data_IF_370654512399
#
_entry.id   IF_370654512399
#
_cell.length_a   1.000
_cell.length_b   1.000
_cell.length_c   1.000
_cell.angle_alpha   90.00
_cell.angle_beta   90.00
_cell.angle_gamma   90.00
#
_symmetry.space_group_name_H-M   'P 1'
#
loop_
_entity.id
_entity.type
_entity.pdbx_description
1 polymer ?
#
# COMPACT_ATOMS: atom_id res chain seq x y z
N UNK A 1 -8.45 3.18 39.02
CA UNK A 1 -7.85 3.12 37.93
C UNK A 1 -8.60 2.95 36.87
N UNK A 2 -9.07 3.94 36.22
CA UNK A 2 -9.71 4.02 35.32
C UNK A 2 -8.97 3.93 33.92
N UNK A 3 -9.61 2.76 33.23
CA UNK A 3 -9.17 2.65 31.72
C UNK A 3 -9.52 3.93 30.86
N UNK A 4 -8.63 4.35 29.83
CA UNK A 4 -9.11 5.73 29.53
C UNK A 4 -9.86 5.79 28.10
N UNK A 5 -10.89 6.26 28.08
CA UNK A 5 -12.01 6.28 26.70
C UNK A 5 -11.14 5.96 25.36
N UNK A 6 -11.48 4.20 24.70
CA UNK A 6 -11.25 3.83 23.48
C UNK A 6 -11.33 5.34 22.95
N UNK A 7 -10.88 6.16 22.13
CA UNK A 7 -11.92 6.85 20.96
C UNK A 7 -11.93 6.13 19.38
N UNK A 8 -12.76 5.88 18.97
CA UNK A 8 -12.97 4.84 18.49
C UNK A 8 -12.12 5.47 16.45
N UNK A 9 -11.06 4.64 16.54
CA UNK A 9 -10.44 4.38 15.49
C UNK A 9 -11.45 5.51 14.25
N UNK A 10 -10.44 6.29 14.03
CA UNK A 10 -11.04 7.17 12.06
C UNK A 10 -10.67 6.11 11.00
N UNK A 11 -11.17 5.44 11.42
CA UNK A 11 -11.05 4.76 9.63
C UNK A 11 -10.83 5.36 8.42
N UNK A 12 -10.25 5.56 7.49
CA UNK A 12 -10.29 6.74 6.51
C UNK A 12 -11.05 5.49 5.24
N UNK A 13 -11.87 6.04 4.36
CA UNK A 13 -13.13 5.45 3.79
C UNK A 13 -11.96 4.17 2.49
N UNK A 14 -10.91 4.19 2.58
CA UNK A 14 -10.03 3.11 1.35
C UNK A 14 -9.82 1.81 2.75
N UNK A 15 -10.37 1.81 3.77
CA UNK A 15 -9.66 0.96 4.74
C UNK A 15 -11.03 -0.11 5.09
N UNK A 16 -12.12 0.41 4.46
CA UNK A 16 -13.25 -0.18 3.86
C UNK A 16 -13.37 -1.21 3.05
N UNK A 17 -12.21 -1.06 1.83
CA UNK A 17 -12.85 -2.19 0.61
C UNK A 17 -11.93 -3.28 1.15
N UNK A 18 -12.09 -4.04 0.16
CA UNK A 18 -11.84 -5.81 0.60
C UNK A 18 -10.38 -5.90 0.12
N UNK A 19 -9.38 -6.43 0.76
CA UNK A 19 -8.15 -6.52 -0.01
C UNK A 19 -7.91 -6.55 -1.75
N UNK A 20 -8.73 -7.14 -2.30
CA UNK A 20 -8.88 -7.96 -3.67
C UNK A 20 -8.85 -6.25 -4.56
N UNK A 21 -9.46 -5.39 -3.61
CA UNK A 21 -9.94 -3.94 -4.31
C UNK A 21 -8.62 -3.22 -4.11
N UNK A 22 -8.20 -3.26 -2.79
CA UNK A 22 -6.60 -3.00 -2.79
C UNK A 22 -5.50 -3.34 -3.85
N UNK A 23 -5.93 -4.70 -3.85
CA UNK A 23 -4.35 -4.99 -4.62
C UNK A 23 -4.87 -4.67 -6.07
N UNK A 24 -5.81 -4.46 -6.79
CA UNK A 24 -6.78 -3.80 -7.97
C UNK A 24 -6.00 -2.75 -7.99
N UNK A 25 -5.90 -1.76 -7.37
CA UNK A 25 -6.01 -0.08 -6.51
C UNK A 25 -4.50 -0.29 -7.20
N UNK A 26 -3.55 -0.86 -6.17
CA UNK A 26 -2.14 -0.74 -6.01
C UNK A 26 -1.61 -0.97 -7.75
N UNK A 27 -2.21 -2.35 -8.62
CA UNK A 27 -2.01 -2.80 -9.58
C UNK A 27 -2.18 -1.61 -10.55
N UNK A 28 -3.42 -0.36 -10.51
CA UNK A 28 -3.01 0.73 -11.28
C UNK A 28 -2.63 1.49 -11.24
N UNK A 29 -2.12 2.28 -10.16
CA UNK A 29 -0.91 2.37 -9.37
C UNK A 29 0.27 2.36 -9.90
N UNK A 30 0.54 0.81 -9.66
CA UNK A 30 2.34 0.77 -10.32
C UNK A 30 1.93 0.61 -12.11
N UNK A 31 1.48 0.69 -12.94
CA UNK A 31 0.66 0.82 -14.23
C UNK A 31 1.30 2.30 -14.80
N UNK A 32 0.79 3.25 -13.53
CA UNK A 32 0.61 4.90 -13.89
C UNK A 32 2.52 4.87 -14.00
N UNK A 33 2.90 5.84 -14.76
CA UNK A 33 4.26 6.81 -15.00
C UNK A 33 4.24 6.95 -13.63
N UNK A 34 6.09 6.65 -13.28
CA UNK A 34 6.65 7.17 -11.79
C UNK A 34 6.55 8.94 -12.24
N UNK A 35 6.76 9.79 -10.76
CA UNK A 35 6.41 11.05 -10.59
C UNK A 35 8.07 11.34 -10.54
N UNK A 36 8.79 12.66 -10.93
CA UNK A 36 9.52 12.91 -10.85
C UNK A 36 9.99 13.41 -9.70
N UNK A 37 9.08 13.24 -8.50
CA UNK A 37 8.70 13.08 -6.78
C UNK A 37 9.11 11.83 -6.19
N UNK A 38 9.00 11.16 -7.15
CA UNK A 38 9.13 9.30 -6.55
C UNK A 38 10.21 9.28 -5.80
N UNK A 39 10.36 8.71 -4.67
CA UNK A 39 11.70 8.25 -4.40
C UNK A 39 12.13 6.56 -4.14
N UNK A 40 11.01 6.24 -4.28
CA UNK A 40 10.78 4.38 -4.17
C UNK A 40 9.83 4.29 -5.22
N UNK A 41 10.06 3.16 -5.93
CA UNK A 41 9.16 2.09 -6.46
C UNK A 41 7.66 2.40 -6.09
N UNK A 42 6.63 2.56 -6.71
CA UNK A 42 5.05 2.15 -5.92
C UNK A 42 4.89 1.33 -5.20
N UNK A 43 5.16 -0.07 -5.64
CA UNK A 43 4.94 -1.03 -4.83
C UNK A 43 5.07 -1.05 -3.15
N UNK A 44 6.53 -0.38 -3.12
CA UNK A 44 7.31 -0.32 -1.44
C UNK A 44 6.90 1.22 -1.07
N UNK A 45 6.18 2.10 -1.90
CA UNK A 45 5.55 3.20 -1.22
C UNK A 45 4.25 2.14 -0.38
N UNK A 46 3.78 1.71 -1.10
CA UNK A 46 2.21 1.19 -0.73
C UNK A 46 2.56 0.37 0.29
N UNK A 47 3.43 -0.45 0.42
CA UNK A 47 3.65 -1.20 1.31
C UNK A 47 4.31 -0.94 3.08
N UNK A 48 4.55 0.55 2.39
CA UNK A 48 5.17 1.61 3.50
C UNK A 48 3.86 2.24 4.70
N UNK A 49 3.17 2.01 3.62
CA UNK A 49 1.61 3.05 4.75
C UNK A 49 0.94 2.07 5.81
N UNK A 50 0.54 1.18 6.10
CA UNK A 50 -0.08 0.25 6.59
C UNK A 50 0.45 -1.42 6.53
N UNK A 51 0.32 -2.15 8.11
CA UNK A 51 0.18 -3.69 8.10
C UNK A 51 -0.58 -3.98 7.36
N UNK A 52 -1.76 -3.84 6.93
CA UNK A 52 -2.56 -3.81 5.40
C UNK A 52 -2.10 -3.67 4.67
N UNK A 53 -2.21 -3.04 4.04
CA UNK A 53 -1.53 -2.46 2.37
C UNK A 53 -0.19 -3.18 2.35
N UNK A 54 0.89 -3.57 3.56
CA UNK A 54 1.75 -4.18 3.13
C UNK A 54 0.94 -5.73 2.64
N UNK A 55 0.36 -6.30 3.74
CA UNK A 55 0.01 -7.94 3.32
C UNK A 55 -0.65 -7.78 2.07
N UNK A 56 -1.78 -6.87 1.74
CA UNK A 56 -2.21 -7.18 0.06
C UNK A 56 -1.54 -6.87 -0.71
N UNK A 57 -0.30 -5.99 -0.41
CA UNK A 57 0.79 -5.86 -1.65
C UNK A 57 1.62 -6.93 -1.78
N UNK A 58 2.18 -7.52 -1.12
CA UNK A 58 3.17 -8.96 -1.09
C UNK A 58 1.85 -9.83 -2.01
N UNK A 59 1.09 -9.58 -1.05
CA UNK A 59 -0.47 -11.31 -1.69
C UNK A 59 -0.45 -10.52 -3.06
N UNK A 60 -0.04 -9.46 -3.49
CA UNK A 60 -0.37 -9.40 -5.13
C UNK A 60 0.41 -9.43 -6.47
N UNK A 61 0.94 -10.48 -7.10
CA UNK A 61 2.09 -11.24 -7.44
C UNK A 61 1.90 -9.91 -8.98
N UNK A 62 1.08 -9.29 -9.49
CA UNK A 62 0.84 -8.50 -10.57
C UNK A 62 2.15 -7.01 -10.26
N UNK A 63 1.74 -6.65 -8.86
CA UNK A 63 2.54 -5.48 -8.60
C UNK A 63 3.80 -5.68 -8.58
N UNK A 64 4.68 -6.83 -8.46
CA UNK A 64 5.92 -7.47 -8.43
C UNK A 64 6.67 -8.17 -9.93
N UNK A 65 5.65 -7.59 -10.78
CA UNK A 65 6.23 -8.30 -12.23
C UNK A 65 7.05 -7.63 -13.17
N UNK A 66 7.49 -6.30 -12.37
CA UNK A 66 8.63 -5.47 -12.49
C UNK A 66 9.55 -5.11 -11.17
N UNK A 67 10.98 -5.39 -11.67
CA UNK A 67 11.52 -5.19 -10.62
C UNK A 67 12.94 -3.78 -11.09
N UNK A 68 12.84 -3.60 -10.53
CA UNK A 68 14.43 -2.60 -10.64
C UNK A 68 15.20 -2.79 -9.18
N UNK A 69 16.92 -2.83 -9.67
CA UNK A 69 17.78 -3.01 -9.17
C UNK A 69 18.53 -2.11 -9.62
N UNK A 70 18.72 -1.15 -8.44
CA UNK A 70 20.23 -0.04 -8.16
C UNK A 70 21.58 -0.89 -8.21
N UNK A 71 22.44 -0.43 -9.47
CA UNK A 71 23.89 -1.05 -9.31
C UNK A 71 24.78 -0.14 -8.26
N UNK A 72 25.42 -0.72 -7.45
CA UNK A 72 26.18 0.37 -6.40
C UNK A 72 27.26 0.33 -7.27
#
# INVERSE_FOLDING_TARGET
MDAAPSYPAIRAPIDTLPNELLSDIFTMGAASPPSDWDQLPFPLLVSGISRRWREAAISSPPLWSQLFFTAD
#
